data_IF_622326944664
#
_entry.id   IF_622326944664
#
_cell.length_a   1.000
_cell.length_b   1.000
_cell.length_c   1.000
_cell.angle_alpha   90.00
_cell.angle_beta   90.00
_cell.angle_gamma   90.00
#
_symmetry.space_group_name_H-M   'P 1'
#
loop_
_entity.id
_entity.type
_entity.pdbx_description
1 polymer ?
#
# COMPACT_ATOMS: atom_id res chain seq x y z
N UNK A 1 9.40 30.54 -6.78
CA UNK A 1 10.51 29.93 -7.11
C UNK A 1 10.46 28.37 -6.69
N UNK A 2 10.18 27.67 -7.61
CA UNK A 2 9.68 26.21 -7.33
C UNK A 2 10.72 25.42 -7.38
N UNK A 3 10.73 24.40 -6.52
CA UNK A 3 11.73 23.46 -6.62
C UNK A 3 11.70 22.15 -6.61
N UNK A 4 12.15 22.04 -7.53
CA UNK A 4 12.01 20.20 -8.67
C UNK A 4 12.37 19.45 -7.53
N UNK A 5 11.22 18.49 -7.69
CA UNK A 5 11.38 17.18 -6.93
C UNK A 5 13.00 16.04 -7.19
N UNK A 6 13.51 15.70 -6.47
CA UNK A 6 15.08 15.17 -6.48
C UNK A 6 14.03 14.02 -6.99
N UNK A 7 15.08 13.62 -8.48
CA UNK A 7 14.84 12.28 -8.50
C UNK A 7 15.44 10.99 -8.03
N UNK A 8 14.89 10.55 -7.10
CA UNK A 8 15.12 8.90 -6.63
C UNK A 8 14.99 8.22 -8.16
N UNK A 9 15.92 7.87 -8.69
CA UNK A 9 15.95 7.27 -10.37
C UNK A 9 15.51 4.93 -9.28
N UNK A 10 14.42 4.81 -9.53
CA UNK A 10 14.06 3.51 -9.48
C UNK A 10 14.29 2.70 -10.53
N UNK A 11 14.97 2.26 -10.29
CA UNK A 11 15.22 1.04 -11.94
C UNK A 11 14.31 0.38 -12.55
N UNK A 12 13.83 0.54 -14.28
CA UNK A 12 13.47 0.48 -14.90
C UNK A 12 12.39 -1.06 -14.56
N UNK A 13 12.71 -1.69 -13.65
CA UNK A 13 11.88 -2.91 -12.96
C UNK A 13 10.08 -2.46 -12.62
N UNK A 14 10.25 -1.29 -11.97
CA UNK A 14 8.89 -0.74 -10.99
C UNK A 14 8.33 0.34 -11.52
N UNK A 15 8.09 0.76 -13.51
CA UNK A 15 7.27 1.30 -13.85
C UNK A 15 6.04 0.63 -14.27
N UNK A 16 6.24 -0.55 -15.22
CA UNK A 16 5.15 -1.40 -15.37
C UNK A 16 3.70 -1.64 -14.27
N UNK A 17 3.94 -1.95 -13.01
CA UNK A 17 3.43 -1.92 -12.11
C UNK A 17 2.31 -0.52 -11.94
N UNK A 18 2.58 1.03 -12.18
CA UNK A 18 2.08 2.19 -11.95
C UNK A 18 0.88 2.04 -13.20
N UNK A 19 1.59 1.91 -14.32
CA UNK A 19 0.81 2.00 -15.84
C UNK A 19 -0.41 0.95 -15.69
N UNK A 20 -0.09 -0.20 -14.57
CA UNK A 20 -1.12 -1.25 -14.56
C UNK A 20 -1.77 -0.86 -13.65
N UNK A 21 -1.81 -0.02 -12.93
CA UNK A 21 -2.26 0.19 -11.42
C UNK A 21 -3.26 1.28 -12.15
N UNK A 22 -2.64 2.27 -13.18
CA UNK A 22 -3.67 3.48 -13.50
C UNK A 22 -4.82 2.87 -14.41
N UNK A 23 -4.15 2.19 -14.93
CA UNK A 23 -4.97 1.13 -16.33
C UNK A 23 -6.07 0.15 -15.61
N UNK A 24 -5.70 -0.28 -14.76
CA UNK A 24 -6.75 -1.28 -13.51
C UNK A 24 -7.82 0.12 -13.31
N UNK A 25 -7.19 1.17 -12.69
CA UNK A 25 -8.72 2.20 -12.10
C UNK A 25 -9.21 2.82 -13.36
N UNK A 26 -8.44 2.58 -14.13
CA UNK A 26 -9.44 3.45 -15.38
C UNK A 26 -10.56 2.15 -16.13
N UNK A 27 -10.01 1.36 -15.49
CA UNK A 27 -10.87 -0.29 -16.11
C UNK A 27 -11.97 -0.77 -14.99
N UNK A 28 -11.89 0.03 -13.98
CA UNK A 28 -12.10 -0.66 -12.63
C UNK A 28 -13.86 -0.19 -12.87
N UNK A 29 -13.80 0.91 -13.08
CA UNK A 29 -15.10 1.42 -12.97
C UNK A 29 -15.80 0.74 -14.36
N UNK A 30 -15.27 0.32 -15.28
CA UNK A 30 -16.20 -0.33 -16.86
C UNK A 30 -16.15 -1.48 -16.23
N UNK A 31 -15.75 -2.43 -15.67
CA UNK A 31 -15.54 -4.20 -15.41
C UNK A 31 -16.86 -3.80 -14.32
N UNK A 32 -17.44 -2.59 -13.50
CA UNK A 32 -17.67 -3.12 -12.18
C UNK A 32 -19.57 -2.70 -13.06
N UNK A 33 -19.70 -2.09 -14.17
CA UNK A 33 -20.86 -1.49 -14.73
C UNK A 33 -21.29 -2.64 -15.60
N UNK A 34 -20.66 -3.56 -15.89
CA UNK A 34 -21.46 -4.88 -17.00
C UNK A 34 -20.88 -4.36 -17.80
N UNK A 35 -20.56 -3.29 -18.54
CA UNK A 35 -20.13 -2.46 -19.97
C UNK A 35 -18.44 -2.84 -20.37
N UNK A 36 -18.68 -2.73 -21.96
CA UNK A 36 -17.99 -3.05 -22.88
C UNK A 36 -16.74 -2.37 -22.57
N UNK A 37 -15.66 -2.38 -22.49
CA UNK A 37 -14.26 -1.53 -22.93
C UNK A 37 -15.00 -0.64 -23.69
N UNK A 38 -14.54 0.90 -23.03
CA UNK A 38 -15.39 2.08 -24.20
C UNK A 38 -16.10 2.77 -23.89
N UNK A 39 -16.75 2.20 -22.73
CA UNK A 39 -17.84 3.00 -21.83
C UNK A 39 -16.93 4.06 -20.77
N UNK A 40 -15.80 4.07 -20.10
CA UNK A 40 -15.05 4.90 -19.29
C UNK A 40 -14.96 6.25 -20.05
N UNK A 41 -15.08 6.99 -21.36
CA UNK A 41 -15.79 8.10 -21.81
C UNK A 41 -16.85 8.73 -21.11
N UNK A 42 -17.61 8.29 -20.15
CA UNK A 42 -18.40 8.98 -19.61
C UNK A 42 -18.24 9.54 -18.03
N UNK A 43 -16.89 9.06 -17.55
CA UNK A 43 -16.61 9.48 -16.20
C UNK A 43 -15.57 11.20 -16.50
N UNK A 44 -14.97 10.37 -17.35
CA UNK A 44 -14.19 11.92 -17.74
C UNK A 44 -14.59 13.16 -19.07
N UNK A 45 -15.67 12.55 -19.36
CA UNK A 45 -16.53 13.25 -19.98
C UNK A 45 -17.74 14.28 -19.23
N UNK A 46 -18.14 13.82 -18.33
CA UNK A 46 -18.81 14.21 -17.03
C UNK A 46 -18.07 15.29 -16.23
N UNK A 47 -17.02 14.80 -16.02
CA UNK A 47 -16.05 16.29 -14.96
C UNK A 47 -15.60 17.40 -16.43
N UNK A 48 -15.15 16.95 -17.90
CA UNK A 48 -15.14 17.81 -18.72
C UNK A 48 -16.54 18.34 -18.74
N UNK A 49 -17.96 18.14 -18.81
CA UNK A 49 -19.07 18.75 -18.80
C UNK A 49 -19.55 19.72 -17.78
N UNK A 50 -18.78 19.35 -16.63
CA UNK A 50 -18.52 20.27 -15.34
C UNK A 50 -17.91 21.16 -15.12
N UNK A 51 -16.75 20.93 -15.46
CA UNK A 51 -15.18 21.95 -15.34
C UNK A 51 -15.12 22.28 -17.17
N UNK A 52 -15.72 23.02 -17.57
CA UNK A 52 -14.82 23.26 -19.34
C UNK A 52 -13.61 23.41 -19.56
N UNK A 53 -13.83 24.42 -18.85
CA UNK A 53 -12.05 25.75 -18.74
C UNK A 53 -11.37 24.72 -17.82
N UNK A 54 -10.92 23.38 -17.36
CA UNK A 54 -10.67 23.50 -16.51
C UNK A 54 -9.20 22.29 -17.45
N UNK A 55 -7.89 22.42 -17.21
CA UNK A 55 -7.22 21.32 -17.30
C UNK A 55 -6.92 20.57 -16.73
N UNK A 56 -7.97 19.27 -16.07
CA UNK A 56 -8.04 18.50 -15.29
C UNK A 56 -6.71 17.33 -15.69
N UNK A 57 -6.65 17.31 -17.52
CA UNK A 57 -5.30 16.13 -17.21
C UNK A 57 -4.15 16.84 -17.19
N UNK A 58 -3.92 18.09 -17.67
CA UNK A 58 -2.68 18.51 -16.70
C UNK A 58 -2.21 19.31 -15.69
N UNK A 59 -3.13 19.13 -15.08
CA UNK A 59 -3.06 19.38 -13.41
C UNK A 59 -3.32 17.98 -12.50
N UNK A 60 -3.17 16.73 -13.06
CA UNK A 60 -3.60 15.43 -12.65
C UNK A 60 -1.68 15.36 -13.28
N UNK A 61 -1.40 15.42 -14.41
CA UNK A 61 -0.31 15.16 -14.63
C UNK A 61 1.18 15.67 -13.99
N UNK A 62 0.82 17.22 -13.66
CA UNK A 62 1.61 18.31 -12.72
C UNK A 62 1.38 17.75 -11.77
N UNK A 63 0.49 17.40 -10.69
CA UNK A 63 0.68 16.95 -9.43
C UNK A 63 1.24 15.67 -9.01
N UNK A 64 1.02 14.58 -10.10
CA UNK A 64 1.71 13.26 -9.97
C UNK A 64 2.71 13.05 -10.46
N UNK A 65 3.25 14.76 -11.41
CA UNK A 65 4.86 14.28 -12.00
C UNK A 65 4.57 13.44 -13.32
N UNK A 66 3.53 13.17 -13.82
CA UNK A 66 3.52 12.11 -15.14
C UNK A 66 4.41 12.80 -16.58
N UNK A 67 4.84 11.84 -17.31
CA UNK A 67 5.45 12.23 -18.51
C UNK A 67 4.19 12.81 -19.43
N UNK A 68 4.65 13.39 -20.29
CA UNK A 68 4.17 13.98 -21.37
C UNK A 68 3.12 13.14 -22.42
N UNK A 69 3.56 11.78 -22.67
CA UNK A 69 2.98 10.74 -23.11
C UNK A 69 1.52 10.19 -22.41
N UNK A 70 1.78 10.43 -20.89
CA UNK A 70 0.57 10.04 -19.99
C UNK A 70 -0.22 11.02 -20.13
N UNK A 71 0.00 12.91 -20.05
CA UNK A 71 -0.27 13.25 -20.01
C UNK A 71 -1.07 13.47 -21.43
N UNK A 72 -0.83 13.11 -22.41
CA UNK A 72 -1.72 13.07 -23.74
C UNK A 72 -2.62 12.23 -23.76
N UNK A 73 -2.26 11.02 -23.36
CA UNK A 73 -3.33 9.52 -23.38
C UNK A 73 -4.38 10.27 -22.35
N UNK A 74 -3.98 10.81 -21.29
CA UNK A 74 -5.21 11.50 -20.34
C UNK A 74 -6.14 12.35 -21.27
N UNK A 75 -5.54 13.09 -21.97
CA UNK A 75 -6.36 14.66 -23.16
C UNK A 75 -6.85 13.59 -24.05
N UNK A 76 -6.86 12.66 -25.00
CA UNK A 76 -6.88 12.11 -26.09
C UNK A 76 -8.12 10.98 -25.74
N UNK A 77 -8.50 10.59 -24.45
CA UNK A 77 -9.58 9.28 -24.49
C UNK A 77 -8.91 8.14 -25.42
N UNK A 78 -7.72 8.06 -26.45
CA UNK A 78 -7.20 6.68 -26.44
C UNK A 78 -6.24 5.87 -26.15
N UNK A 79 -6.85 5.47 -25.72
CA UNK A 79 -6.03 4.30 -24.43
C UNK A 79 -4.22 4.15 -25.72
N UNK A 80 -3.09 4.18 -25.53
CA UNK A 80 -2.45 3.86 -26.30
C UNK A 80 -2.19 2.71 -26.37
N UNK A 81 -1.31 1.82 -27.40
CA UNK A 81 -1.25 0.74 -27.32
C UNK A 81 0.18 0.99 -26.12
N UNK A 82 0.35 0.76 -25.04
CA UNK A 82 1.05 0.88 -24.37
C UNK A 82 2.23 -0.55 -24.66
N UNK A 83 3.33 -0.06 -25.51
CA UNK A 83 4.52 -0.78 -25.65
C UNK A 83 4.97 -0.46 -24.11
N UNK A 84 5.59 -1.69 -22.91
CA UNK A 84 6.13 -1.29 -21.96
C UNK A 84 7.70 -0.71 -22.11
N UNK A 85 8.28 -0.47 -23.61
CA UNK A 85 9.44 -0.34 -24.03
C UNK A 85 9.62 1.56 -23.96
N UNK A 86 8.15 2.19 -23.84
CA UNK A 86 8.27 3.70 -24.28
C UNK A 86 8.55 4.50 -23.06
N UNK A 87 8.15 3.65 -22.11
CA UNK A 87 7.86 4.24 -20.66
C UNK A 87 9.16 5.05 -19.86
N UNK A 88 9.58 5.94 -20.36
CA UNK A 88 10.80 6.44 -19.37
C UNK A 88 10.56 6.02 -17.51
N UNK A 89 11.62 5.05 -17.09
CA UNK A 89 11.47 4.82 -15.62
C UNK A 89 10.95 5.76 -14.82
N UNK A 90 9.35 5.96 -14.75
CA UNK A 90 9.18 6.84 -13.37
C UNK A 90 8.93 5.76 -12.12
N UNK A 91 9.80 6.36 -10.94
CA UNK A 91 9.95 6.28 -10.01
C UNK A 91 8.99 6.90 -9.22
N UNK A 92 7.96 5.61 -9.05
CA UNK A 92 6.83 5.78 -7.83
C UNK A 92 7.19 4.69 -6.50
N UNK A 93 7.45 5.77 -5.31
CA UNK A 93 7.00 4.97 -3.77
C UNK A 93 6.24 4.01 -4.19
N UNK A 94 6.24 3.06 -3.60
CA UNK A 94 5.41 2.03 -2.91
C UNK A 94 3.78 2.48 -2.59
N UNK A 95 4.34 3.34 -1.50
CA UNK A 95 3.66 4.43 -0.73
C UNK A 95 2.69 5.40 -1.10
N UNK A 96 3.33 5.93 -2.84
CA UNK A 96 2.30 6.28 -3.37
C UNK A 96 1.31 5.68 -4.32
N UNK A 97 1.66 4.46 -4.34
CA UNK A 97 0.77 3.66 -5.33
C UNK A 97 -0.17 3.15 -3.57
N UNK A 98 0.01 3.24 -2.99
CA UNK A 98 -0.62 2.49 -1.86
C UNK A 98 -2.06 3.55 -1.89
N UNK A 99 -1.50 4.86 -1.65
CA UNK A 99 -2.31 6.21 -1.70
C UNK A 99 -3.47 6.49 -2.80
N UNK A 100 -3.02 6.39 -3.59
CA UNK A 100 -3.42 6.53 -5.24
C UNK A 100 -4.39 5.18 -5.20
N UNK A 101 -4.09 3.74 -5.11
CA UNK A 101 -5.12 2.65 -4.74
C UNK A 101 -6.63 3.11 -3.54
N UNK A 102 -6.07 3.92 -2.63
CA UNK A 102 -6.93 4.06 -1.71
C UNK A 102 -7.94 5.50 -2.38
N UNK A 103 -7.76 5.99 -2.73
CA UNK A 103 -8.64 7.63 -3.50
C UNK A 103 -9.77 7.12 -3.73
N UNK A 104 -9.94 5.98 -4.35
CA UNK A 104 -11.56 5.57 -4.20
C UNK A 104 -12.23 4.87 -3.21
N UNK A 105 -11.67 4.73 -1.81
CA UNK A 105 -12.41 4.82 -0.83
C UNK A 105 -12.02 5.61 0.25
N UNK A 106 -12.30 7.02 0.31
CA UNK A 106 -11.49 8.00 1.43
C UNK A 106 -11.14 7.60 2.48
N UNK A 107 -12.67 6.34 3.38
CA UNK A 107 -12.11 6.35 4.74
C UNK A 107 -11.13 5.50 4.45
N UNK A 108 -10.56 4.69 3.64
CA UNK A 108 -9.13 3.65 3.56
C UNK A 108 -7.62 4.79 3.52
N UNK A 109 -8.11 6.11 3.32
CA UNK A 109 -6.95 7.02 3.23
C UNK A 109 -6.17 6.67 4.56
N UNK A 110 -4.56 6.22 3.93
CA UNK A 110 -3.67 6.01 4.75
C UNK A 110 -3.67 4.86 5.55
N UNK A 111 -4.52 3.58 5.21
CA UNK A 111 -4.47 2.46 5.77
C UNK A 111 -3.13 1.31 5.67
N UNK A 112 -2.67 1.56 4.31
CA UNK A 112 -1.61 0.33 3.79
C UNK A 112 -0.75 0.89 4.37
N UNK A 113 -0.30 2.26 5.10
CA UNK A 113 0.71 2.99 5.67
C UNK A 113 0.79 2.35 6.96
N UNK A 114 -0.27 2.51 7.57
CA UNK A 114 -0.40 1.63 8.82
C UNK A 114 -0.35 0.72 8.61
N UNK A 115 -1.26 -0.44 8.25
CA UNK A 115 -0.78 -1.46 7.98
C UNK A 115 0.79 -2.20 8.14
N UNK A 116 1.39 -1.43 6.86
CA UNK A 116 2.94 -1.54 6.97
C UNK A 116 3.57 -1.44 8.14
N UNK A 117 3.82 -0.06 8.81
CA UNK A 117 4.24 0.39 10.09
C UNK A 117 4.11 -0.53 10.91
N UNK A 118 2.87 -1.01 11.34
CA UNK A 118 2.24 -1.95 12.04
C UNK A 118 2.99 -4.10 11.84
N UNK A 119 2.91 -3.97 10.98
CA UNK A 119 3.46 -5.05 10.16
C UNK A 119 4.79 -5.32 10.64
N UNK A 120 5.66 -3.81 10.06
CA UNK A 120 7.46 -3.87 10.20
C UNK A 120 7.66 -3.45 11.62
N UNK A 121 6.81 -2.97 12.58
CA UNK A 121 7.13 -3.54 14.00
C UNK A 121 7.17 -5.04 14.63
N UNK A 122 5.63 -5.38 14.14
CA UNK A 122 5.82 -6.92 14.44
C UNK A 122 6.70 -7.82 14.04
N UNK A 123 7.02 -7.90 12.86
CA UNK A 123 8.40 -8.59 12.03
C UNK A 123 9.41 -8.28 12.59
N UNK A 124 9.75 -7.44 13.37
CA UNK A 124 10.96 -6.87 13.81
C UNK A 124 10.99 -7.97 15.38
N UNK A 125 10.10 -8.07 15.97
CA UNK A 125 9.48 -8.79 17.04
C UNK A 125 9.56 -9.88 16.87
N UNK A 126 9.31 -10.27 15.91
CA UNK A 126 9.30 -11.86 15.66
C UNK A 126 10.39 -12.76 15.10
N UNK A 127 11.68 -11.49 15.05
CA UNK A 127 12.91 -11.95 14.16
C UNK A 127 12.97 -12.29 12.98
N UNK A 128 11.88 -11.73 12.02
CA UNK A 128 12.16 -11.40 10.67
C UNK A 128 13.61 -11.20 10.40
N UNK A 129 13.88 -11.91 9.17
CA UNK A 129 15.43 -11.00 8.73
C UNK A 129 15.14 -10.13 7.54
N UNK A 130 16.38 -9.03 7.36
CA UNK A 130 15.94 -8.09 6.55
C UNK A 130 15.26 -8.34 5.05
N UNK A 131 15.69 -9.60 4.64
CA UNK A 131 14.78 -9.43 3.17
C UNK A 131 12.89 -10.01 3.19
N UNK A 132 12.73 -10.68 4.76
CA UNK A 132 11.95 -11.36 4.73
C UNK A 132 10.78 -10.00 5.38
N UNK A 133 11.33 -8.94 6.21
CA UNK A 133 11.13 -7.89 6.55
C UNK A 133 10.74 -6.88 5.76
N UNK A 134 11.64 -6.68 4.54
CA UNK A 134 11.37 -5.57 3.31
C UNK A 134 10.21 -6.54 2.57
N UNK A 135 10.19 -7.65 2.69
CA UNK A 135 8.89 -8.28 2.06
C UNK A 135 7.48 -7.94 2.09
N UNK A 136 7.86 -8.34 3.44
CA UNK A 136 6.47 -8.33 4.30
C UNK A 136 6.07 -6.55 4.18
N UNK A 137 6.95 -5.77 4.40
CA UNK A 137 6.13 -4.03 4.44
C UNK A 137 5.86 -3.72 2.73
N UNK A 138 6.86 -4.17 1.79
CA UNK A 138 6.55 -3.82 0.48
C UNK A 138 4.71 -4.41 -0.01
N UNK A 139 4.75 -6.13 0.55
CA UNK A 139 3.86 -6.45 0.41
C UNK A 139 2.55 -5.94 0.96
N UNK A 140 2.40 -4.89 1.72
CA UNK A 140 1.80 -4.49 2.96
C UNK A 140 1.33 -3.66 2.96
N UNK A 141 2.27 -2.50 1.75
CA UNK A 141 1.91 -1.44 1.04
C UNK A 141 0.80 -1.54 0.26
N UNK A 142 1.10 -3.03 -0.86
CA UNK A 142 -0.06 -3.19 -1.86
C UNK A 142 -0.71 -4.16 -1.73
N UNK A 143 -1.27 -4.88 -0.49
CA UNK A 143 -2.27 -5.51 0.21
C UNK A 143 -3.35 -5.11 -0.47
N UNK A 144 -3.21 -3.74 -0.83
CA UNK A 144 -5.44 -3.36 -1.24
C UNK A 144 -4.88 -2.64 -1.83
N UNK A 145 -3.97 -3.37 -3.44
CA UNK A 145 -4.05 -2.64 -4.74
C UNK A 145 -5.66 -3.66 -5.33
N UNK A 146 -6.02 -4.70 -5.30
CA UNK A 146 -6.62 -5.28 -6.06
C UNK A 146 -7.95 -4.93 -5.42
N UNK A 147 -8.19 -4.30 -4.48
CA UNK A 147 -9.71 -3.34 -4.50
C UNK A 147 -9.96 -2.69 -5.19
N UNK A 148 -9.41 -1.74 -5.98
CA UNK A 148 -9.54 -1.21 -6.92
C UNK A 148 -10.74 -2.06 -8.19
N UNK A 149 -10.67 -2.99 -8.58
CA UNK A 149 -11.48 -4.14 -9.04
C UNK A 149 -12.51 -4.17 -8.92
N UNK A 150 -13.09 -3.78 -7.50
CA UNK A 150 -14.01 -4.16 -6.99
C UNK A 150 -14.93 -2.57 -6.66
N UNK A 151 -16.16 -2.68 -7.32
CA UNK A 151 -17.16 -0.64 -7.27
C UNK A 151 -17.00 -0.40 -5.96
N UNK A 152 -16.79 1.12 -5.63
CA UNK A 152 -16.75 1.79 -4.44
C UNK A 152 -17.66 1.53 -3.76
N UNK A 153 -18.67 1.49 -4.55
CA UNK A 153 -20.97 1.42 -4.01
C UNK A 153 -20.33 0.39 -3.56
N UNK A 154 -20.05 -1.21 -3.69
CA UNK A 154 -19.80 -2.21 -3.25
C UNK A 154 -19.24 -2.31 -1.48
N UNK A 155 -17.99 -1.16 -1.86
CA UNK A 155 -17.34 -1.34 -0.45
C UNK A 155 -18.08 -0.05 0.54
N UNK A 156 -18.43 0.82 0.15
CA UNK A 156 -19.65 1.71 0.88
C UNK A 156 -20.46 1.25 1.15
N UNK A 157 -21.22 0.48 0.92
CA UNK A 157 -22.80 -0.37 1.47
C UNK A 157 -22.91 -0.63 2.73
N UNK A 158 -23.50 -0.26 3.59
CA UNK A 158 -24.50 0.20 4.74
C UNK A 158 -25.03 -1.35 4.66
N UNK A 159 -24.96 -1.91 5.91
CA UNK A 159 -25.52 -3.40 5.66
C UNK A 159 -24.90 -4.76 4.87
N UNK A 160 -25.63 -5.97 5.12
CA UNK A 160 -25.05 -6.92 4.62
C UNK A 160 -24.69 -7.07 3.17
N UNK A 161 -23.63 -7.25 2.40
CA UNK A 161 -23.72 -7.83 1.39
C UNK A 161 -24.82 -8.76 0.62
N UNK A 162 -25.23 -8.75 -0.44
CA UNK A 162 -25.98 -10.11 -1.00
C UNK A 162 -24.62 -10.58 -1.47
N UNK A 163 -25.02 -12.21 -2.42
CA UNK A 163 -24.05 -13.18 -3.00
C UNK A 163 -23.33 -12.25 -3.80
N UNK A 164 -23.75 -11.66 -4.98
CA UNK A 164 -22.77 -10.76 -5.71
C UNK A 164 -21.49 -9.74 -5.02
N UNK A 165 -22.38 -9.48 -4.30
CA UNK A 165 -21.17 -7.67 -3.22
C UNK A 165 -20.29 -9.17 -2.63
N UNK A 166 -20.74 -9.90 -1.97
CA UNK A 166 -19.36 -10.57 -1.41
C UNK A 166 -18.43 -11.36 -2.61
N UNK A 167 -18.74 -11.86 -3.49
CA UNK A 167 -18.16 -12.51 -4.51
C UNK A 167 -17.33 -11.56 -5.08
N UNK A 168 -17.69 -10.41 -5.22
CA UNK A 168 -17.08 -9.21 -5.71
C UNK A 168 -15.98 -8.88 -4.87
N UNK A 169 -16.36 -8.60 -3.68
CA UNK A 169 -15.06 -8.50 -2.44
C UNK A 169 -14.13 -9.95 -2.48
N UNK A 170 -14.72 -10.68 -2.48
CA UNK A 170 -13.66 -12.27 -1.82
C UNK A 170 -12.66 -12.54 -3.26
N UNK A 171 -13.12 -11.66 -4.60
CA UNK A 171 -11.88 -11.62 -5.03
C UNK A 171 -10.73 -10.22 -5.43
N UNK A 172 -10.87 -9.32 -4.48
CA UNK A 172 -10.37 -8.74 -4.94
C UNK A 172 -8.58 -8.91 -4.40
N UNK A 173 -8.40 -9.73 -3.58
CA UNK A 173 -7.06 -9.94 -3.29
C UNK A 173 -6.66 -11.49 -5.00
N UNK A 174 -7.37 -11.86 -5.03
CA UNK A 174 -7.02 -12.40 -6.61
C UNK A 174 -6.48 -11.34 -7.76
N UNK A 175 -7.43 -10.28 -7.54
CA UNK A 175 -6.51 -8.73 -8.89
C UNK A 175 -5.36 -8.25 -7.93
N UNK A 176 -5.19 -8.65 -6.96
CA UNK A 176 -3.54 -8.01 -6.03
C UNK A 176 -3.06 -9.31 -6.81
N UNK A 177 -2.74 -11.08 -6.72
CA UNK A 177 -1.82 -11.44 -7.45
C UNK A 177 -1.86 -11.96 -9.09
N UNK A 178 -2.89 -11.11 -9.68
CA UNK A 178 -3.39 -11.10 -11.24
C UNK A 178 -2.02 -9.72 -11.59
N UNK A 179 -2.19 -9.10 -10.97
CA UNK A 179 -1.27 -7.36 -10.91
C UNK A 179 0.58 -8.50 -11.07
N UNK A 180 0.25 -8.49 -10.05
CA UNK A 180 2.09 -9.37 -9.66
C UNK A 180 2.38 -10.44 -11.16
N UNK A 181 1.10 -11.27 -11.86
CA UNK A 181 1.89 -11.94 -12.74
C UNK A 181 2.07 -11.19 -13.84
N UNK A 182 1.54 -9.69 -13.92
CA UNK A 182 2.36 -8.83 -15.02
C UNK A 182 2.92 -7.94 -14.69
N UNK A 183 3.25 -7.96 -13.21
CA UNK A 183 4.49 -6.88 -12.85
C UNK A 183 5.96 -8.47 -12.06
N UNK A 184 6.85 -8.75 -12.88
CA UNK A 184 8.02 -9.48 -12.15
C UNK A 184 8.40 -8.98 -11.05
N UNK A 185 8.43 -7.89 -11.59
CA UNK A 185 9.91 -6.60 -10.19
C UNK A 185 8.91 -6.74 -9.15
N UNK A 186 7.70 -7.28 -8.73
CA UNK A 186 6.66 -7.14 -7.60
C UNK A 186 5.95 -8.24 -7.58
N UNK A 187 6.36 -9.79 -7.86
CA UNK A 187 5.90 -10.65 -8.34
C UNK A 187 5.19 -11.37 -6.70
N UNK A 188 6.61 -10.88 -5.93
CA UNK A 188 7.02 -11.70 -4.51
C UNK A 188 6.09 -11.08 -3.73
N UNK A 189 5.99 -9.60 -3.69
CA UNK A 189 5.04 -8.96 -2.90
C UNK A 189 3.60 -8.81 -2.83
N UNK A 190 3.38 -9.20 -3.96
CA UNK A 190 2.02 -8.87 -4.67
C UNK A 190 1.30 -10.57 -4.58
N UNK A 191 2.20 -11.25 -4.44
CA UNK A 191 1.85 -13.06 -3.98
C UNK A 191 1.37 -12.63 -2.38
N UNK A 192 2.38 -11.96 -1.50
CA UNK A 192 2.22 -12.19 -0.35
C UNK A 192 0.86 -11.74 -0.27
N UNK A 193 0.95 -10.49 -0.39
CA UNK A 193 -0.19 -9.28 -0.28
C UNK A 193 -1.69 -9.89 -0.95
N UNK A 194 -1.52 -10.98 -1.55
CA UNK A 194 -2.70 -11.33 -2.19
C UNK A 194 -3.23 -12.55 -1.08
N UNK A 195 -2.60 -13.11 0.11
CA UNK A 195 -2.86 -13.83 0.72
C UNK A 195 -3.55 -13.37 2.40
N UNK A 196 -3.54 -11.83 2.10
CA UNK A 196 -3.99 -10.99 3.73
C UNK A 196 -5.47 -11.61 4.13
N UNK A 197 -6.33 -12.19 3.31
CA UNK A 197 -7.64 -12.40 3.36
C UNK A 197 -7.65 -14.23 3.84
N UNK A 198 -6.56 -14.91 3.74
CA UNK A 198 -6.01 -16.31 4.03
C UNK A 198 -6.38 -16.43 5.56
N UNK A 199 -6.46 -17.77 6.07
CA UNK A 199 -6.89 -18.19 7.88
C UNK A 199 -6.49 -19.40 7.69
N UNK A 200 -5.44 -19.92 9.12
CA UNK A 200 -4.72 -21.29 9.30
C UNK A 200 -6.01 -22.30 9.05
N UNK A 201 -7.56 -22.21 9.15
CA UNK A 201 -8.15 -23.26 9.10
C UNK A 201 -8.36 -23.34 7.66
N UNK A 202 -8.03 -22.84 6.61
CA UNK A 202 -8.49 -22.72 5.05
C UNK A 202 -9.90 -22.00 4.92
N UNK A 203 -10.28 -21.99 5.90
CA UNK A 203 -11.49 -20.76 5.84
C UNK A 203 -11.95 -19.29 5.30
N UNK A 204 -10.36 -19.31 4.52
CA UNK A 204 -9.91 -17.72 4.04
C UNK A 204 -10.51 -18.12 2.49
N UNK A 205 -9.83 -16.39 1.86
CA UNK A 205 -9.67 -16.59 0.75
C UNK A 205 -8.63 -15.54 -0.24
N UNK A 206 -8.58 -15.61 -1.28
CA UNK A 206 -9.21 -16.40 -2.48
C UNK A 206 -9.07 -17.82 -2.67
N UNK A 207 -7.96 -18.26 -1.84
CA UNK A 207 -7.09 -19.62 -2.17
C UNK A 207 -7.51 -21.07 -1.26
N UNK A 208 -7.88 -19.85 -0.18
CA UNK A 208 -8.24 -21.39 1.13
C UNK A 208 -7.13 -22.01 1.30
N UNK A 209 -5.93 -21.07 1.79
CA UNK A 209 -4.61 -21.57 2.21
C UNK A 209 -4.91 -21.83 3.68
N UNK A 210 -3.80 -22.99 3.74
CA UNK A 210 -3.93 -23.77 5.19
C UNK A 210 -2.79 -22.87 6.05
N UNK A 211 -2.68 -23.63 7.51
CA UNK A 211 -1.17 -23.27 8.19
C UNK A 211 -0.31 -23.69 7.60
N UNK A 212 -0.09 -24.69 6.83
CA UNK A 212 1.29 -25.31 6.04
C UNK A 212 2.07 -24.15 4.95
N UNK A 213 0.47 -23.56 4.48
CA UNK A 213 1.36 -23.36 3.16
C UNK A 213 1.37 -21.35 3.39
N UNK A 214 0.94 -21.12 5.24
CA UNK A 214 1.30 -19.53 5.53
C UNK A 214 2.12 -19.74 6.28
N UNK A 215 3.69 -19.07 5.69
CA UNK A 215 4.39 -18.31 7.09
C UNK A 215 4.07 -17.43 7.42
N UNK A 216 5.64 -17.27 8.65
CA UNK A 216 5.18 -16.09 9.55
C UNK A 216 5.02 -14.31 8.64
N UNK A 217 5.10 -13.90 7.77
CA UNK A 217 4.98 -12.82 6.74
C UNK A 217 3.48 -12.60 6.46
N UNK A 218 3.01 -13.80 6.00
CA UNK A 218 1.83 -13.67 5.88
C UNK A 218 0.61 -13.48 7.38
N UNK A 219 1.09 -14.72 7.96
CA UNK A 219 0.29 -14.28 9.22
C UNK A 219 0.60 -12.88 9.73
N UNK A 220 2.16 -11.87 9.56
CA UNK A 220 1.81 -10.90 10.26
C UNK A 220 1.13 -9.63 9.34
N UNK A 221 0.73 -10.27 8.04
CA UNK A 221 0.25 -9.06 7.33
C UNK A 221 -0.98 -9.32 7.50
N UNK A 222 -1.79 -10.57 7.72
CA UNK A 222 -3.24 -10.94 7.84
C UNK A 222 -3.97 -10.00 8.99
N UNK A 223 -3.24 -10.38 10.25
CA UNK A 223 -3.46 -9.77 11.80
C UNK A 223 -3.18 -8.30 11.78
N UNK A 224 -2.31 -7.73 10.87
CA UNK A 224 -1.96 -6.42 10.96
C UNK A 224 -2.58 -5.81 10.02
N UNK A 225 -3.33 -6.04 8.94
CA UNK A 225 -3.89 -5.71 8.10
C UNK A 225 -5.94 -5.59 8.94
N UNK A 226 -5.94 -6.90 9.49
CA UNK A 226 -7.47 -7.06 10.42
C UNK A 226 -7.22 -6.25 11.43
N UNK A 227 -5.76 -5.61 12.51
CA UNK A 227 -5.94 -5.44 13.68
C UNK A 227 -6.36 -3.34 13.23
N UNK A 228 -5.85 -2.58 12.02
CA UNK A 228 -5.58 -1.78 11.75
C UNK A 228 -7.26 -1.45 11.10
N UNK A 229 -7.64 -2.20 10.48
CA UNK A 229 -9.25 -2.04 9.82
C UNK A 229 -10.23 -2.46 11.08
N UNK A 230 -9.51 -2.84 12.04
CA UNK A 230 -11.14 -2.93 13.44
C UNK A 230 -10.67 -1.59 13.83
N UNK A 231 -9.70 -0.87 13.88
CA UNK A 231 -9.58 0.39 14.47
C UNK A 231 -9.72 1.62 13.61
N UNK A 232 -10.11 1.33 12.63
CA UNK A 232 -10.34 2.59 11.56
C UNK A 232 -11.98 2.88 11.21
N UNK A 233 -12.38 3.93 11.20
CA UNK A 233 -13.66 4.20 11.00
C UNK A 233 -14.22 3.26 9.54
N UNK A 234 -15.41 3.18 9.65
CA UNK A 234 -16.07 2.69 8.13
C UNK A 234 -17.32 3.08 8.19
N UNK A 235 -17.69 2.88 6.74
CA UNK A 235 -19.22 3.83 6.27
C UNK A 235 -20.38 2.96 6.94
N UNK A 236 -20.17 1.80 7.78
CA UNK A 236 -21.27 0.86 8.31
C UNK A 236 -20.79 0.27 9.75
N UNK A 237 -19.57 1.38 10.42
CA UNK A 237 -19.57 0.88 11.93
C UNK A 237 -18.40 1.81 12.65
N UNK A 238 -18.59 2.78 13.58
CA UNK A 238 -17.78 3.16 14.48
C UNK A 238 -16.32 2.34 14.38
N UNK A 239 -14.79 3.30 14.37
CA UNK A 239 -13.91 2.19 15.56
C UNK A 239 -14.09 1.14 16.06
N UNK A 240 -13.14 0.49 16.57
CA UNK A 240 -13.11 -0.60 17.87
C UNK A 240 -12.16 0.45 18.67
N UNK A 241 -12.26 0.31 20.00
CA UNK A 241 -10.64 0.68 20.67
C UNK A 241 -9.83 -0.68 20.54
N UNK A 242 -8.47 -0.42 20.37
CA UNK A 242 -7.60 -0.98 20.39
C UNK A 242 -8.12 -2.51 21.48
N UNK A 243 -8.35 -2.44 22.63
CA UNK A 243 -8.92 -3.46 23.73
C UNK A 243 -9.69 -4.62 23.01
N UNK A 244 -10.75 -4.02 22.00
CA UNK A 244 -11.95 -4.68 21.42
C UNK A 244 -11.40 -5.29 20.04
N UNK A 245 -10.63 -4.39 19.72
CA UNK A 245 -10.17 -5.27 18.42
C UNK A 245 -9.04 -6.47 18.72
N UNK A 246 -8.16 -6.23 20.07
CA UNK A 246 -7.43 -7.36 20.54
C UNK A 246 -8.51 -8.30 19.94
N UNK A 247 -9.72 -8.56 21.58
CA UNK A 247 -10.02 -9.24 22.02
C UNK A 247 -11.04 -10.29 20.79
N UNK A 248 -11.49 -9.24 19.67
CA UNK A 248 -12.36 -9.91 18.30
C UNK A 248 -11.49 -10.69 17.61
N UNK A 249 -9.95 -10.45 17.84
CA UNK A 249 -8.86 -10.81 16.68
C UNK A 249 -8.18 -12.36 17.70
N UNK A 250 -8.43 -12.32 19.04
CA UNK A 250 -8.11 -13.38 20.18
C UNK A 250 -8.74 -15.07 19.70
N UNK A 251 -10.29 -13.95 20.12
CA UNK A 251 -11.77 -15.07 19.69
C UNK A 251 -10.81 -15.67 18.34
N UNK A 252 -10.94 -15.08 17.16
CA UNK A 252 -10.46 -15.69 15.78
C UNK A 252 -9.22 -16.49 16.20
N UNK A 253 -8.02 -16.15 17.02
CA UNK A 253 -6.72 -17.14 17.51
C UNK A 253 -7.49 -18.29 18.15
N UNK A 254 -8.26 -18.50 18.61
CA UNK A 254 -8.64 -19.29 19.89
C UNK A 254 -9.57 -20.20 18.88
N UNK A 255 -10.19 -19.71 17.91
CA UNK A 255 -10.83 -20.74 16.92
C UNK A 255 -9.92 -21.28 16.05
N UNK A 256 -8.64 -21.06 15.95
CA UNK A 256 -7.63 -21.92 14.72
C UNK A 256 -7.75 -20.93 13.78
N UNK A 257 -8.06 -20.03 13.79
CA UNK A 257 -7.97 -18.85 12.37
C UNK A 257 -6.75 -18.16 11.98
N UNK A 258 -6.31 -17.58 13.49
CA UNK A 258 -5.31 -16.63 13.40
C UNK A 258 -4.10 -17.27 14.15
N UNK A 259 -3.04 -17.14 13.89
CA UNK A 259 -1.82 -17.25 14.62
C UNK A 259 -1.54 -16.58 15.53
N UNK A 260 -1.14 -17.16 16.71
CA UNK A 260 -1.19 -16.87 18.46
C UNK A 260 0.24 -16.16 18.86
N UNK A 261 1.02 -16.43 17.84
CA UNK A 261 2.62 -16.25 18.19
C UNK A 261 2.70 -14.70 17.28
N UNK A 262 1.75 -14.86 16.02
CA UNK A 262 1.74 -13.53 15.12
C UNK A 262 0.60 -12.36 15.99
N UNK A 263 -0.50 -12.88 16.81
CA UNK A 263 -1.34 -11.79 17.44
C UNK A 263 -0.66 -10.85 18.49
N UNK A 264 0.26 -11.98 19.22
CA UNK A 264 0.87 -11.15 20.32
C UNK A 264 1.92 -10.22 19.47
N UNK A 265 2.75 -10.48 18.79
CA UNK A 265 3.89 -9.87 18.20
C UNK A 265 3.01 -8.04 17.70
N UNK A 266 1.86 -8.44 16.74
CA UNK A 266 0.98 -7.34 16.36
C UNK A 266 0.31 -6.59 17.25
N UNK A 267 -0.03 -7.31 18.64
CA UNK A 267 -1.40 -6.42 19.51
C UNK A 267 0.35 -5.99 20.21
N UNK A 268 1.35 -6.37 20.87
CA UNK A 268 2.60 -5.52 21.58
C UNK A 268 3.23 -4.34 20.56
N UNK A 269 3.42 -4.65 19.16
CA UNK A 269 3.71 -3.92 18.65
C UNK A 269 2.66 -2.66 18.62
N UNK A 270 1.23 -2.75 17.98
CA UNK A 270 0.16 -1.71 18.71
C UNK A 270 0.42 -1.14 19.96
N UNK A 271 0.64 -1.57 21.01
CA UNK A 271 0.67 -0.97 22.47
C UNK A 271 2.07 -0.04 22.72
N UNK A 272 3.22 -0.11 21.86
CA UNK A 272 4.04 -0.07 21.97
C UNK A 272 4.23 1.64 20.79
N UNK A 273 3.81 1.43 20.09
CA UNK A 273 3.10 2.49 18.99
C UNK A 273 2.03 2.66 19.34
N UNK A 274 1.65 4.15 19.13
CA UNK A 274 0.69 4.49 19.42
C UNK A 274 0.04 4.14 17.97
N UNK A 275 -1.32 3.45 17.67
CA UNK A 275 -2.29 3.39 16.60
C UNK A 275 -2.65 5.03 16.44
N UNK A 276 -1.81 5.82 16.32
CA UNK A 276 -2.37 7.16 16.20
C UNK A 276 -1.59 7.32 14.69
N UNK A 277 -2.63 8.40 14.03
CA UNK A 277 -2.86 9.16 12.57
C UNK A 277 -1.28 9.23 12.59
N UNK A 278 -0.40 9.41 11.73
CA UNK A 278 1.33 9.70 11.74
C UNK A 278 1.53 10.82 12.79
N UNK A 279 1.98 10.68 13.74
CA UNK A 279 2.53 11.91 14.39
C UNK A 279 3.74 11.24 14.97
N UNK A 280 5.01 11.96 14.92
CA UNK A 280 6.00 12.05 15.23
C UNK A 280 6.31 10.87 16.53
N UNK A 281 6.39 9.72 16.24
CA UNK A 281 6.98 8.51 17.01
C UNK A 281 9.07 8.38 16.93
N UNK A 282 9.10 8.14 18.11
CA UNK A 282 10.60 8.04 18.16
C UNK A 282 11.27 6.82 17.14
N UNK A 283 11.57 7.29 16.14
CA UNK A 283 12.59 6.34 15.25
C UNK A 283 13.44 5.31 16.28
N UNK A 284 13.18 3.99 15.57
CA UNK A 284 14.04 3.01 16.16
C UNK A 284 15.43 3.01 15.88
N UNK A 285 16.71 2.75 17.04
CA UNK A 285 17.93 2.79 16.72
C UNK A 285 18.41 2.82 15.58
N UNK A 286 17.96 1.75 14.51
CA UNK A 286 18.18 1.56 12.82
C UNK A 286 17.76 2.72 12.45
N UNK A 287 16.89 2.94 12.10
CA UNK A 287 16.26 3.87 11.60
C UNK A 287 16.74 5.42 11.72
N UNK A 288 17.33 6.33 13.04
CA UNK A 288 17.63 6.89 13.43
C UNK A 288 19.76 6.67 12.36
N UNK A 289 20.39 5.60 12.64
CA UNK A 289 21.41 5.49 12.00
C UNK A 289 21.57 5.79 10.44
N UNK A 290 19.89 5.31 10.18
CA UNK A 290 20.39 5.18 8.38
C UNK A 290 19.71 6.59 8.16
N UNK A 291 19.19 7.09 8.93
CA UNK A 291 18.02 8.50 8.55
C UNK A 291 19.51 9.79 8.80
N UNK A 292 20.43 9.94 9.99
CA UNK A 292 21.55 10.39 9.83
C UNK A 292 22.53 10.03 8.69
N UNK A 293 22.62 9.06 8.37
CA UNK A 293 23.71 8.98 6.94
C UNK A 293 23.35 9.63 5.93
N UNK A 294 21.88 9.17 5.02
CA UNK A 294 20.73 10.31 4.38
C UNK A 294 20.99 11.48 4.61
N UNK A 295 20.86 12.15 5.53
CA UNK A 295 21.12 13.46 6.09
C UNK A 295 22.62 13.97 5.41
N UNK A 296 23.40 13.18 6.13
CA UNK A 296 24.70 13.93 5.76
C UNK A 296 24.78 13.57 4.29
N UNK A 297 24.15 13.31 3.16
CA UNK A 297 24.65 13.05 2.02
C UNK A 297 24.95 11.71 1.44
N UNK A 298 24.95 10.74 2.39
CA UNK A 298 24.95 9.03 1.75
C UNK A 298 23.94 8.78 0.67
N UNK A 299 24.48 8.26 -0.10
CA UNK A 299 23.69 7.58 -0.83
C UNK A 299 22.83 6.10 -0.54
N UNK A 300 21.80 5.77 -1.03
CA UNK A 300 21.74 4.45 -0.14
C UNK A 300 22.89 3.17 0.18
N UNK A 301 23.28 2.87 -1.49
CA UNK A 301 24.65 2.07 -1.41
C UNK A 301 25.84 2.49 -0.48
N UNK A 302 26.10 4.07 -0.52
CA UNK A 302 26.88 3.71 0.83
C UNK A 302 26.41 4.06 2.32
N UNK A 303 25.46 4.23 2.60
CA UNK A 303 24.39 3.96 4.13
C UNK A 303 24.50 2.08 4.17
N UNK A 304 23.94 1.66 3.11
CA UNK A 304 24.06 0.21 3.42
C UNK A 304 25.58 -0.40 3.73
N UNK A 305 26.58 0.11 3.01
CA UNK A 305 27.91 -0.45 2.84
C UNK A 305 28.12 -0.21 4.55
N UNK A 306 28.12 1.44 4.49
CA UNK A 306 28.69 1.42 6.49
C UNK A 306 27.52 1.19 7.41
N UNK A 307 26.72 0.90 7.10
CA UNK A 307 25.78 0.17 8.23
C UNK A 307 25.37 -1.40 7.98
N UNK A 308 26.54 -2.26 6.87
CA UNK A 308 26.40 -3.41 6.92
C UNK A 308 24.54 -4.21 6.38
N UNK A 309 23.75 -3.59 5.63
CA UNK A 309 23.14 -3.91 5.14
C UNK A 309 22.75 -3.91 3.90
N UNK A 310 21.54 -4.67 3.47
CA UNK A 310 21.14 -4.51 1.84
C UNK A 310 20.56 -3.12 1.51
N UNK A 311 20.51 -2.78 0.58
CA UNK A 311 20.36 -1.36 -0.48
C UNK A 311 18.51 -1.49 -0.53
N UNK A 312 18.33 -2.84 -0.26
CA UNK A 312 16.23 -2.73 -0.09
C UNK A 312 16.40 -2.82 0.95
N UNK A 313 17.09 -3.12 2.70
CA UNK A 313 16.62 -2.89 3.11
C UNK A 313 16.89 -1.26 4.07
N UNK A 314 18.09 -0.62 3.68
CA UNK A 314 17.87 0.59 3.92
C UNK A 314 16.33 1.38 3.34
N UNK A 315 16.29 0.91 2.21
CA UNK A 315 14.96 1.84 1.35
C UNK A 315 14.08 1.28 2.31
N UNK A 316 13.44 -0.08 2.89
CA UNK A 316 12.56 -0.20 3.70
C UNK A 316 12.55 0.62 5.01
N UNK A 317 14.27 0.64 5.78
CA UNK A 317 14.02 1.84 6.51
C UNK A 317 13.88 2.84 5.94
N UNK A 318 14.02 3.72 4.96
CA UNK A 318 13.49 4.80 4.35
C UNK A 318 12.15 5.05 4.46
N UNK A 319 11.38 3.93 3.89
CA UNK A 319 9.96 4.11 3.53
C UNK A 319 9.37 4.28 5.21
N UNK A 320 10.10 3.18 6.02
CA UNK A 320 9.19 3.21 7.70
C UNK A 320 9.44 4.70 8.09
N UNK A 321 10.92 5.22 7.69
CA UNK A 321 10.98 6.62 8.59
C UNK A 321 10.15 7.78 7.77
N UNK A 322 9.69 7.28 6.41
CA UNK A 322 9.05 8.72 6.04
C UNK A 322 7.58 8.14 6.80
N UNK A 323 6.65 7.31 6.91
CA UNK A 323 5.69 6.66 7.51
C UNK A 323 5.47 7.65 9.22
N UNK A 324 6.71 6.88 9.70
CA UNK A 324 6.97 7.23 11.16
C UNK A 324 6.62 8.65 11.46
N UNK A 325 7.37 9.28 10.30
CA UNK A 325 7.56 11.27 10.40
C UNK A 325 6.53 11.47 9.64
N UNK A 326 5.73 11.12 9.02
CA UNK A 326 4.14 11.42 7.91
C UNK A 326 5.13 11.90 7.53
N UNK A 327 6.14 12.26 6.56
CA UNK A 327 6.76 12.81 5.85
C UNK A 327 6.52 11.89 4.46
N UNK A 328 6.63 13.40 3.06
CA UNK A 328 6.22 12.56 2.06
C UNK A 328 8.08 12.45 1.04
N UNK A 329 8.88 12.98 1.89
CA UNK A 329 10.04 13.05 1.38
C UNK A 329 11.03 12.95 2.40
N UNK A 330 12.32 12.48 1.91
CA UNK A 330 13.51 12.15 2.87
C UNK A 330 14.21 13.83 3.26
N UNK A 331 13.92 14.80 2.30
CA UNK A 331 14.19 16.06 3.57
C UNK A 331 13.58 16.94 4.32
N UNK A 332 11.64 16.43 4.13
CA UNK A 332 10.99 16.59 4.80
C UNK A 332 11.52 16.02 6.21
N UNK A 333 11.52 14.51 5.69
CA UNK A 333 11.85 13.72 6.56
C UNK A 333 12.83 14.20 7.55
N UNK A 334 14.21 14.44 7.15
CA UNK A 334 15.48 15.03 7.73
C UNK A 334 15.14 16.66 8.94
N UNK A 335 14.21 17.48 8.29
CA UNK A 335 14.00 18.59 8.73
C UNK A 335 13.23 18.35 10.03
N UNK A 336 12.28 17.41 10.09
CA UNK A 336 11.22 16.62 10.68
C UNK A 336 12.13 16.30 12.06
N UNK A 337 12.89 15.10 11.81
CA UNK A 337 13.70 14.93 12.93
C UNK A 337 14.88 15.58 13.71
N UNK A 338 15.21 16.45 12.91
CA UNK A 338 16.35 17.65 13.47
C UNK A 338 15.31 18.47 14.46
N UNK A 339 13.74 18.77 14.12
CA UNK A 339 13.09 19.39 14.66
C UNK A 339 13.14 18.98 15.73
N UNK A 340 12.48 17.39 15.75
CA UNK A 340 11.94 16.75 17.02
C UNK A 340 13.49 16.06 18.01
N UNK A 341 14.84 16.31 17.53
CA UNK A 341 15.83 15.67 18.00
C UNK A 341 16.30 14.60 18.36
N UNK A 342 15.65 13.78 17.22
CA UNK A 342 15.77 12.62 16.90
C UNK A 342 16.97 12.19 16.13
N UNK A 343 17.69 12.87 15.39
CA UNK A 343 19.08 13.06 14.70
C UNK A 343 20.18 14.06 14.87
#
# INVERSE_FOLDING_TARGET
MLLSPPSAALHGRDAAPLAQVIGLLARGGDLAAGRPPGAVASGADSLRRAHPDADIAGDIAATLGLPAAVEQALRTDAAPPVSTSDFLPVSASLTLVADVAELQLPWLAGHARRVAALAYRAGASVGLDDDQQTLLVRAALLHGIGRVAVPATVWARKGKLDAAGRDAVRRAPYWSARVGADSPGLAAELQLASQVYERLDGSGYYRGLDADALGMPQRLLAISAAFVALCAPRPWRAPHAPVAARALLEAQASAGRLDRAALAAVVDAAASGHVHAPGPGPLSARETDVLRRISLGDSERDAARALRLSVAAIHTHLDSILLTLGCATRPAATLRALTLNLI
#
